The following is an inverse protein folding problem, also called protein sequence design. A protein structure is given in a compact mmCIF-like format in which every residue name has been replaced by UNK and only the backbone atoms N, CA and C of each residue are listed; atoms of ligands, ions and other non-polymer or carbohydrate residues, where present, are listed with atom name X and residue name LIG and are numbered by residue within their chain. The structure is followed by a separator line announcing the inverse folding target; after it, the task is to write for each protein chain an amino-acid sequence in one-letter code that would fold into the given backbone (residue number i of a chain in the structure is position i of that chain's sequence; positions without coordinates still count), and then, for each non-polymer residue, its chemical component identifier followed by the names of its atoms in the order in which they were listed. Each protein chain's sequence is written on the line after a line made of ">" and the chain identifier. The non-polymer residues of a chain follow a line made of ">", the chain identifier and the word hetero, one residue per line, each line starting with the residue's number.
data_IF_867781881454
#
_entry.id   IF_867781881454
#
_cell.length_a   1.000
_cell.length_b   1.000
_cell.length_c   1.000
_cell.angle_alpha   90.00
_cell.angle_beta   90.00
_cell.angle_gamma   90.00
#
_symmetry.space_group_name_H-M   'P 1'
#
loop_
_entity.id
_entity.type
_entity.pdbx_description
1 polymer ?
#
# COMPACT_ATOMS: atom_id res chain seq x y z
N UNK A 1 -13.24 14.57 17.95
CA UNK A 1 -14.43 13.40 18.38
C UNK A 1 -13.73 12.36 16.99
N UNK A 2 -13.22 11.46 17.09
CA UNK A 2 -12.74 10.31 16.25
C UNK A 2 -14.05 9.59 16.03
N UNK A 3 -14.62 9.23 15.16
CA UNK A 3 -15.32 8.42 14.79
C UNK A 3 -14.40 6.95 14.41
N UNK A 4 -14.68 6.56 15.58
CA UNK A 4 -13.50 5.43 16.05
C UNK A 4 -14.82 4.16 14.88
N UNK A 5 -13.68 3.78 13.81
CA UNK A 5 -14.29 2.49 13.69
C UNK A 5 -14.16 1.71 14.42
N UNK A 6 -15.15 0.49 14.08
CA UNK A 6 -15.61 -0.13 15.20
C UNK A 6 -14.58 -1.08 14.81
N UNK A 7 -13.74 -1.85 16.20
CA UNK A 7 -12.63 -2.46 16.48
C UNK A 7 -13.14 -3.87 15.47
N UNK A 8 -14.13 -4.83 15.79
CA UNK A 8 -14.87 -5.61 14.63
C UNK A 8 -14.19 -5.39 12.91
N UNK A 9 -14.74 -4.27 13.10
CA UNK A 9 -14.49 -4.11 11.42
C UNK A 9 -12.72 -3.74 10.95
N UNK A 10 -12.53 -2.77 12.08
CA UNK A 10 -10.43 -3.01 11.65
C UNK A 10 -10.25 -4.55 11.98
N UNK A 11 -10.27 -4.87 12.77
CA UNK A 11 -10.00 -6.43 12.83
C UNK A 11 -10.29 -7.60 11.83
N UNK A 12 -11.54 -7.45 10.83
CA UNK A 12 -11.85 -8.15 9.93
C UNK A 12 -10.81 -7.72 8.76
N UNK A 13 -11.01 -6.27 8.62
CA UNK A 13 -10.09 -5.46 7.26
C UNK A 13 -8.56 -6.54 7.18
N UNK A 14 -8.07 -5.98 8.85
CA UNK A 14 -6.78 -6.12 8.83
C UNK A 14 -6.46 -7.76 8.54
N UNK A 15 -7.31 -8.75 9.29
CA UNK A 15 -7.18 -10.03 8.82
C UNK A 15 -7.45 -10.72 7.33
N UNK A 16 -8.22 -10.18 6.69
CA UNK A 16 -8.66 -10.51 5.64
C UNK A 16 -7.19 -9.65 4.22
N UNK A 17 -6.88 -8.43 4.47
CA UNK A 17 -6.11 -7.59 3.94
C UNK A 17 -4.46 -8.41 4.26
N UNK A 18 -4.43 -8.94 5.08
CA UNK A 18 -3.38 -9.71 5.29
C UNK A 18 -3.00 -11.01 4.08
N UNK A 19 -4.19 -11.26 3.81
CA UNK A 19 -3.76 -12.63 2.62
C UNK A 19 -2.84 -12.18 1.36
N UNK A 20 -1.71 -12.71 1.02
CA UNK A 20 -0.40 -12.76 0.39
C UNK A 20 -1.17 -12.14 -0.94
N UNK A 21 -2.15 -12.81 -1.37
CA UNK A 21 -3.13 -12.68 -3.01
C UNK A 21 -3.36 -10.97 -2.91
N UNK A 22 -4.42 -10.78 -1.92
CA UNK A 22 -4.86 -9.38 -1.47
C UNK A 22 -3.45 -8.15 -1.78
N UNK A 23 -2.24 -8.36 -0.96
CA UNK A 23 -1.32 -7.31 -1.51
C UNK A 23 -0.38 -7.53 -2.55
N UNK A 24 -0.27 -8.76 -2.96
CA UNK A 24 0.66 -8.64 -4.29
C UNK A 24 -0.24 -8.30 -5.51
N UNK A 25 -2.17 -8.42 -5.12
CA UNK A 25 -2.76 -7.80 -6.89
C UNK A 25 -3.02 -6.56 -6.37
N UNK A 26 -2.47 -5.93 -5.44
CA UNK A 26 -2.43 -4.36 -4.90
C UNK A 26 -1.34 -3.81 -5.92
N UNK A 27 -0.23 -4.31 -5.45
CA UNK A 27 0.88 -3.84 -6.04
C UNK A 27 0.88 -2.80 -7.33
N UNK A 28 0.30 -3.93 -8.63
CA UNK A 28 0.15 -2.96 -9.72
C UNK A 28 -1.16 -2.17 -10.11
N UNK A 29 -1.90 -2.39 -8.88
CA UNK A 29 -3.08 -1.15 -9.04
C UNK A 29 -2.64 0.46 -9.19
N UNK A 30 -1.72 0.73 -8.73
CA UNK A 30 -0.92 2.20 -9.04
C UNK A 30 -0.30 2.46 -10.09
N UNK A 31 0.21 1.37 -11.08
CA UNK A 31 0.35 1.38 -11.78
C UNK A 31 -0.43 1.26 -12.91
N UNK A 32 -1.93 0.77 -13.02
CA UNK A 32 -3.00 0.69 -13.65
C UNK A 32 -3.48 1.95 -13.75
N UNK A 33 -3.69 2.51 -12.56
CA UNK A 33 -4.43 3.81 -12.24
C UNK A 33 -3.27 5.09 -12.90
N UNK A 34 -2.39 5.40 -13.12
CA UNK A 34 -1.39 6.05 -13.63
C UNK A 34 -1.55 5.77 -15.12
N UNK A 35 -1.60 5.04 -15.45
CA UNK A 35 -1.32 4.32 -17.32
C UNK A 35 -3.20 4.73 -17.47
N UNK A 36 -4.07 4.74 -16.28
CA UNK A 36 -5.47 5.31 -17.24
C UNK A 36 -5.75 6.22 -17.29
N UNK A 37 -4.95 7.14 -16.38
CA UNK A 37 -4.38 8.87 -16.03
C UNK A 37 -3.88 9.26 -17.48
N UNK A 38 -2.78 8.61 -17.91
CA UNK A 38 -2.07 8.55 -18.91
C UNK A 38 -2.79 9.02 -20.52
N UNK A 39 -3.16 7.27 -20.47
CA UNK A 39 -4.75 6.94 -21.42
C UNK A 39 -5.80 7.62 -21.41
N UNK A 40 -5.89 8.88 -20.41
CA UNK A 40 -7.55 9.18 -20.31
C UNK A 40 -8.47 8.52 -20.40
N UNK A 41 -8.51 7.16 -19.72
CA UNK A 41 -9.60 5.98 -20.33
C UNK A 41 -10.13 5.95 -18.49
N UNK A 42 -11.24 6.55 -18.49
CA UNK A 42 -11.80 6.65 -16.91
C UNK A 42 -12.76 5.69 -16.79
N UNK A 43 -12.63 5.01 -17.56
CA UNK A 43 -13.57 3.20 -17.20
C UNK A 43 -12.14 2.24 -16.94
N UNK A 44 -11.29 2.32 -17.54
CA UNK A 44 -10.51 1.53 -16.46
C UNK A 44 -9.81 2.25 -15.40
N UNK A 45 -9.90 3.57 -15.10
CA UNK A 45 -9.77 4.39 -13.98
C UNK A 45 -10.25 4.20 -12.86
N UNK A 46 -12.06 3.85 -12.90
CA UNK A 46 -13.19 3.73 -12.18
C UNK A 46 -13.07 2.47 -12.04
N UNK A 47 -12.43 1.26 -12.65
CA UNK A 47 -12.30 -0.12 -12.52
C UNK A 47 -11.14 -0.35 -11.65
N UNK A 48 -10.40 0.01 -11.74
CA UNK A 48 -8.94 0.31 -10.82
C UNK A 48 -9.33 0.65 -9.65
N UNK A 49 -10.15 1.72 -9.18
CA UNK A 49 -10.27 2.42 -7.77
C UNK A 49 -11.00 1.75 -7.12
N UNK A 50 -12.03 1.25 -7.65
CA UNK A 50 -13.21 0.30 -7.33
C UNK A 50 -12.22 -1.17 -7.11
N UNK A 51 -11.61 -1.87 -7.47
CA UNK A 51 -10.41 -2.77 -7.27
C UNK A 51 -10.05 -2.66 -6.24
N UNK A 52 -9.31 -1.34 -6.47
CA UNK A 52 -8.37 -0.81 -5.04
C UNK A 52 -9.50 -0.85 -3.26
N UNK A 53 -10.41 -0.40 -3.20
CA UNK A 53 -11.12 -0.28 -2.55
C UNK A 53 -11.81 -1.51 -1.84
N UNK A 54 -12.30 -2.69 -2.72
CA UNK A 54 -12.58 -3.70 -2.53
C UNK A 54 -11.65 -4.55 -2.49
N UNK A 55 -10.40 -4.68 -2.66
CA UNK A 55 -9.53 -6.14 -2.57
C UNK A 55 -9.13 -6.00 -0.69
N UNK A 56 -9.14 -5.53 0.04
CA UNK A 56 -8.98 -6.00 1.09
C UNK A 56 -9.93 -6.70 1.80
N UNK A 57 -11.27 -6.99 0.61
CA UNK A 57 -12.25 -7.62 1.35
C UNK A 57 -12.69 -8.90 0.81
N UNK A 58 -12.13 -8.92 -0.44
CA UNK A 58 -12.30 -9.80 -1.18
C UNK A 58 -11.42 -11.35 -0.85
N UNK A 59 -10.53 -11.73 -0.18
CA UNK A 59 -9.80 -12.63 0.23
C UNK A 59 -9.87 -13.52 1.71
N UNK A 60 -10.16 -14.29 2.14
CA UNK A 60 -9.62 -14.43 3.01
C UNK A 60 -8.75 -15.05 4.25
N UNK A 61 -8.87 -14.80 4.87
CA UNK A 61 -7.57 -14.49 6.12
C UNK A 61 -6.57 -16.09 6.00
N UNK A 62 -5.34 -15.40 5.71
CA UNK A 62 -4.01 -16.17 5.58
C UNK A 62 -4.28 -17.40 6.43
N UNK A 63 -3.99 -18.57 6.44
CA UNK A 63 -3.86 -19.82 7.02
C UNK A 63 -2.89 -20.01 7.92
N UNK A 64 -2.02 -19.17 7.31
CA UNK A 64 -0.47 -18.91 7.97
C UNK A 64 -0.07 -17.79 7.61
N UNK A 65 0.84 -17.63 8.70
CA UNK A 65 1.68 -15.67 8.73
C UNK A 65 2.96 -16.35 8.10
N UNK A 66 3.65 -17.41 6.88
CA UNK A 66 4.72 -17.94 6.46
C UNK A 66 4.61 -16.52 5.49
N UNK A 67 4.24 -16.10 4.89
CA UNK A 67 4.31 -15.33 3.64
C UNK A 67 5.06 -13.94 3.85
N UNK A 68 6.03 -13.74 3.09
CA UNK A 68 6.03 -12.11 3.39
C UNK A 68 5.53 -11.14 3.45
N UNK A 69 4.13 -11.57 2.11
CA UNK A 69 3.44 -10.18 2.43
C UNK A 69 2.31 -9.54 3.69
N UNK A 70 1.99 -11.41 3.82
CA UNK A 70 1.16 -11.41 5.07
C UNK A 70 2.12 -10.82 6.51
N UNK A 71 3.34 -11.05 6.51
CA UNK A 71 4.17 -10.50 7.80
C UNK A 71 3.99 -8.83 7.25
N UNK A 72 4.18 -8.58 6.13
CA UNK A 72 4.68 -7.07 5.62
C UNK A 72 3.10 -6.47 6.06
N UNK A 73 1.87 -6.78 5.99
CA UNK A 73 0.55 -6.21 6.57
C UNK A 73 0.47 -6.40 8.22
N UNK A 74 0.85 -7.21 8.46
CA UNK A 74 1.32 -7.47 9.81
C UNK A 74 2.27 -6.50 10.39
N UNK A 75 3.08 -6.11 10.01
CA UNK A 75 3.82 -5.60 10.29
C UNK A 75 3.82 -3.46 10.42
N UNK A 76 2.58 -3.66 9.34
CA UNK A 76 2.18 -2.27 9.09
C UNK A 76 1.52 -1.95 10.52
N UNK A 77 0.55 -2.81 10.51
CA UNK A 77 -0.89 -3.13 11.75
C UNK A 77 0.26 -2.83 13.05
N UNK A 78 1.12 -3.59 13.28
CA UNK A 78 1.62 -3.20 14.71
C UNK A 78 2.83 -2.02 14.72
N UNK A 79 3.28 -1.59 13.49
CA UNK A 79 4.32 -0.12 13.22
C UNK A 79 3.10 1.12 13.70
N UNK A 80 1.62 0.83 13.12
CA UNK A 80 0.74 1.93 13.37
C UNK A 80 0.16 1.54 14.97
N UNK A 81 -0.14 1.22 15.26
CA UNK A 81 -1.10 0.37 16.82
C UNK A 81 -0.07 0.80 17.56
N UNK A 82 1.20 0.14 17.71
CA UNK A 82 1.85 0.05 19.00
C UNK A 82 3.42 0.68 19.15
N UNK A 83 4.15 1.57 17.91
CA UNK A 83 5.04 2.12 17.91
C UNK A 83 4.77 3.48 17.96
N UNK A 84 4.21 3.97 16.74
CA UNK A 84 4.53 5.41 15.85
C UNK A 84 3.05 6.20 15.53
N UNK A 85 2.20 5.21 15.52
CA UNK A 85 0.34 5.54 15.25
C UNK A 85 0.81 6.19 13.86
N UNK A 86 1.97 6.65 12.93
CA UNK A 86 1.84 7.19 11.91
C UNK A 86 2.49 5.83 10.46
N UNK A 87 2.13 6.06 9.46
CA UNK A 87 2.77 6.12 8.26
C UNK A 87 3.90 6.51 7.22
N UNK A 88 3.58 8.20 7.97
CA UNK A 88 4.01 8.93 7.43
C UNK A 88 4.54 9.52 7.95
N UNK A 89 5.86 10.13 7.68
CA UNK A 89 6.89 11.09 8.36
C UNK A 89 8.24 11.42 7.78
N UNK A 90 8.73 12.34 8.11
CA UNK A 90 10.15 12.43 7.60
C UNK A 90 11.73 11.71 8.95
N UNK A 91 11.28 11.09 10.12
CA UNK A 91 11.90 9.95 9.79
C UNK A 91 11.99 8.68 9.69
N UNK A 92 13.48 7.99 9.89
CA UNK A 92 13.28 6.66 8.87
C UNK A 92 12.40 5.82 10.08
N UNK A 93 11.93 4.60 9.22
CA UNK A 93 11.81 4.42 8.05
C UNK A 93 10.33 5.10 7.48
N UNK A 94 9.57 6.25 8.32
CA UNK A 94 8.73 6.36 7.64
C UNK A 94 8.83 7.47 6.40
N UNK A 95 10.38 7.86 6.31
CA UNK A 95 10.23 9.03 5.30
C UNK A 95 10.22 8.45 3.80
N UNK A 96 10.69 6.77 3.66
CA UNK A 96 10.83 5.78 2.57
C UNK A 96 9.01 6.06 2.05
N UNK A 97 8.41 5.44 3.29
CA UNK A 97 6.69 5.34 2.52
C UNK A 97 6.35 7.43 2.12
N UNK A 98 6.63 8.03 3.07
CA UNK A 98 6.18 9.80 2.63
C UNK A 98 6.47 10.57 1.45
N UNK A 99 8.15 9.40 1.10
CA UNK A 99 8.54 10.03 -0.21
C UNK A 99 8.19 9.02 -1.54
N UNK A 100 7.71 7.82 -1.22
CA UNK A 100 7.27 6.69 -2.10
C UNK A 100 5.54 7.44 -2.72
N UNK A 101 4.93 7.78 -1.10
CA UNK A 101 3.28 8.81 -1.88
C UNK A 101 3.84 9.83 -2.52
N UNK A 102 4.89 10.74 -2.04
CA UNK A 102 4.72 11.81 -3.20
C UNK A 102 5.27 11.59 -4.74
N UNK A 103 6.12 10.54 -5.15
CA UNK A 103 6.45 9.72 -6.16
C UNK A 103 5.43 9.17 -6.57
N UNK A 104 4.24 8.82 -6.40
CA UNK A 104 2.71 8.63 -6.84
C UNK A 104 2.41 9.55 -7.38
N UNK A 105 1.88 10.52 -6.42
CA UNK A 105 1.21 12.18 -7.06
C UNK A 105 2.17 12.95 -7.97
N UNK A 106 3.59 12.65 -7.68
CA UNK A 106 4.17 13.04 -9.27
C UNK A 106 3.91 12.54 -10.33
N UNK A 107 3.62 10.92 -10.15
CA UNK A 107 3.26 10.31 -11.55
C UNK A 107 2.34 10.01 -12.43
N UNK A 108 0.93 10.45 -11.11
CA UNK A 108 -0.30 11.26 -11.60
C UNK A 108 -0.03 12.33 -12.76
N UNK A 109 0.50 13.20 -11.98
CA UNK A 109 0.52 14.63 -12.68
C UNK A 109 1.78 14.42 -13.99
N UNK A 110 2.32 13.70 -13.94
CA UNK A 110 3.72 13.16 -15.40
C UNK A 110 2.56 12.55 -16.31
N UNK A 111 1.54 11.60 -15.69
CA UNK A 111 0.84 11.24 -16.41
C UNK A 111 -0.41 11.68 -16.92
N UNK A 112 -1.13 12.92 -16.29
CA UNK A 112 -1.51 13.74 -16.89
C UNK A 112 -1.19 15.04 -17.93
N UNK A 113 -0.05 14.74 -17.77
CA UNK A 113 0.84 15.92 -18.55
C UNK A 113 1.45 14.59 -19.78
N UNK A 114 1.22 14.62 -20.41
CA UNK A 114 1.32 13.04 -21.34
C UNK A 114 3.06 12.57 -21.33
N UNK A 115 3.73 12.55 -20.05
CA UNK A 115 5.05 12.23 -20.07
C UNK A 115 5.05 10.57 -20.02
N UNK A 116 5.19 9.89 -20.43
CA UNK A 116 5.35 8.25 -19.90
C UNK A 116 6.63 7.97 -18.92
N UNK A 117 7.73 8.58 -19.72
CA UNK A 117 8.77 8.32 -19.29
C UNK A 117 8.89 8.54 -17.73
N UNK A 118 8.25 10.13 -17.42
CA UNK A 118 8.34 10.41 -15.90
C UNK A 118 7.46 9.60 -14.88
N UNK A 119 5.86 9.53 -15.85
CA UNK A 119 5.31 8.62 -14.96
C UNK A 119 5.48 7.57 -14.38
N UNK A 120 6.17 6.89 -15.50
CA UNK A 120 6.89 5.29 -15.08
C UNK A 120 7.97 5.40 -14.16
N UNK A 121 9.08 6.88 -14.09
CA UNK A 121 9.55 7.21 -12.71
C UNK A 121 9.37 6.91 -11.51
N UNK A 122 8.43 8.05 -11.51
CA UNK A 122 7.17 7.73 -10.62
C UNK A 122 7.13 7.11 -9.86
N UNK A 123 5.65 5.67 -10.61
CA UNK A 123 5.53 4.32 -10.30
C UNK A 123 6.44 3.92 -9.45
N UNK A 124 7.74 3.68 -10.51
CA UNK A 124 8.57 3.01 -10.30
C UNK A 124 9.20 3.08 -8.42
N UNK A 125 9.37 4.49 -8.47
CA UNK A 125 10.18 5.04 -6.93
C UNK A 125 9.30 5.14 -5.99
N UNK A 126 7.73 4.78 -6.49
CA UNK A 126 6.88 4.77 -5.31
C UNK A 126 6.72 3.24 -4.46
N UNK A 127 6.89 2.37 -5.81
CA UNK A 127 6.46 0.77 -5.59
C UNK A 127 7.81 0.51 -5.01
N UNK A 128 9.02 0.65 -5.39
CA UNK A 128 10.26 0.17 -4.57
C UNK A 128 10.60 1.06 -3.15
N UNK A 129 9.97 2.03 -3.00
CA UNK A 129 10.61 2.93 -1.90
C UNK A 129 9.49 2.07 -0.88
N UNK A 130 7.75 2.25 -1.35
CA UNK A 130 6.83 1.44 -0.55
C UNK A 130 6.73 -0.24 -0.33
N UNK A 131 7.82 -0.81 -0.81
CA UNK A 131 8.38 -2.31 -0.81
C UNK A 131 9.36 -2.00 0.12
N UNK A 132 10.81 -1.11 0.02
CA UNK A 132 11.30 -0.87 0.92
C UNK A 132 11.29 -0.66 2.67
N UNK A 133 10.31 0.15 2.54
CA UNK A 133 9.35 0.76 4.19
C UNK A 133 9.05 -0.46 4.50
N UNK A 134 8.42 -1.25 3.96
CA UNK A 134 7.50 -2.66 4.11
C UNK A 134 8.35 -3.59 4.81
N UNK A 135 9.87 -3.95 3.80
CA UNK A 135 10.67 -4.43 4.41
C UNK A 135 11.50 -4.40 5.61
N UNK A 136 11.33 -3.06 6.00
CA UNK A 136 12.02 -2.60 7.10
C UNK A 136 10.86 -2.77 8.65
N UNK A 137 9.65 -2.34 8.23
CA UNK A 137 8.49 -3.14 8.99
C UNK A 137 9.15 -4.29 9.38
N UNK A 138 8.61 -5.61 8.64
CA UNK A 138 8.69 -6.71 8.60
C UNK A 138 10.13 -7.28 9.04
N UNK A 139 11.50 -6.64 8.90
CA UNK A 139 12.56 -6.77 9.71
C UNK A 139 11.98 -6.78 11.31
N UNK A 140 11.78 -5.07 11.93
CA UNK A 140 11.56 -4.89 12.91
C UNK A 140 10.64 -5.82 14.04
N UNK A 141 9.15 -5.99 12.76
CA UNK A 141 8.46 -7.27 13.40
C UNK A 141 8.81 -8.76 13.72
N UNK A 142 9.73 -9.20 12.94
CA UNK A 142 10.33 -10.63 13.44
C UNK A 142 10.99 -10.32 13.92
N UNK A 143 12.07 -9.38 14.63
CA UNK A 143 12.90 -9.52 15.31
C UNK A 143 12.22 -9.48 17.15
N UNK A 144 10.72 -8.74 16.81
CA UNK A 144 10.02 -8.45 18.21
C UNK A 144 9.03 -9.79 18.57
N UNK A 145 8.60 -10.79 17.44
CA UNK A 145 7.76 -11.48 17.63
C UNK A 145 8.45 -13.24 17.84
N UNK A 146 9.89 -12.79 17.13
CA UNK A 146 10.54 -14.27 17.38
C UNK A 146 11.38 -14.61 18.74
#
# INVERSE_FOLDING_TARGET
>A
MGVGIPAEFEDRFWSRHSNPRSGWTRVPSGAIIVYAVYRRNWRVLGAALVWTAINPFLFPPPETEDAWMTRAVLAERWWVREETNRTVGLGYPNICNTVGALGFVYALYAAWRQSPKKATLGVVASVGLKLWWLRVLVTHYDRRTG
#
